data_IF_779376079510
#
_entry.id   IF_779376079510
#
_cell.length_a   1.000
_cell.length_b   1.000
_cell.length_c   1.000
_cell.angle_alpha   90.00
_cell.angle_beta   90.00
_cell.angle_gamma   90.00
#
_symmetry.space_group_name_H-M   'P 1'
#
loop_
_entity.id
_entity.type
_entity.pdbx_description
1 polymer ?
#
# COMPACT_ATOMS: atom_id res chain seq x y z
N UNK A 1 -4.36 -52.51 -32.26
CA UNK A 1 -5.25 -53.26 -31.95
C UNK A 1 -6.46 -52.77 -31.29
N UNK A 2 -6.84 -52.18 -30.47
CA UNK A 2 -8.16 -51.88 -30.01
C UNK A 2 -9.07 -51.30 -30.80
N UNK A 3 -8.29 -50.37 -32.23
CA UNK A 3 -8.87 -49.59 -33.08
C UNK A 3 -9.22 -50.79 -34.26
N UNK A 4 -8.53 -51.77 -34.38
CA UNK A 4 -8.66 -52.51 -35.36
C UNK A 4 -9.46 -53.69 -34.96
N UNK A 5 -9.77 -53.86 -33.49
CA UNK A 5 -10.89 -54.96 -33.33
C UNK A 5 -12.34 -54.72 -33.12
N UNK A 6 -12.48 -53.03 -32.96
CA UNK A 6 -14.10 -52.04 -33.03
C UNK A 6 -14.53 -52.24 -34.40
N UNK A 7 -12.88 -51.96 -34.99
CA UNK A 7 -13.93 -51.94 -37.05
C UNK A 7 -13.88 -53.20 -37.50
N UNK A 8 -12.87 -54.07 -37.20
CA UNK A 8 -13.04 -55.33 -37.77
C UNK A 8 -14.49 -55.77 -38.22
N UNK A 9 -14.30 -56.27 -39.47
CA UNK A 9 -15.96 -56.48 -39.57
C UNK A 9 -16.63 -55.73 -40.96
N UNK A 10 -16.61 -54.70 -40.22
CA UNK A 10 -17.30 -53.52 -41.05
C UNK A 10 -17.01 -53.36 -42.58
N UNK A 11 -17.74 -54.09 -43.50
CA UNK A 11 -17.44 -53.75 -45.08
C UNK A 11 -17.97 -52.54 -45.30
N UNK A 12 -17.39 -52.26 -46.67
CA UNK A 12 -17.02 -50.69 -47.33
C UNK A 12 -15.91 -49.70 -46.56
N UNK A 13 -15.46 -50.23 -45.44
CA UNK A 13 -14.80 -48.94 -45.02
C UNK A 13 -14.72 -47.59 -45.68
N UNK A 14 -14.08 -47.93 -46.89
CA UNK A 14 -13.69 -46.44 -47.43
C UNK A 14 -14.87 -45.86 -48.50
N UNK A 15 -15.91 -46.95 -48.38
CA UNK A 15 -16.87 -46.53 -49.52
C UNK A 15 -18.13 -46.03 -49.06
N UNK A 16 -18.24 -45.90 -47.55
CA UNK A 16 -19.62 -45.78 -47.49
C UNK A 16 -19.56 -44.49 -46.06
N UNK A 17 -19.76 -43.41 -46.71
CA UNK A 17 -19.83 -41.90 -45.71
C UNK A 17 -20.21 -42.65 -44.22
N UNK A 18 -21.06 -42.81 -43.99
CA UNK A 18 -21.18 -43.38 -42.47
C UNK A 18 -20.55 -44.47 -41.67
N UNK A 19 -19.80 -45.51 -42.51
CA UNK A 19 -18.90 -46.02 -42.28
C UNK A 19 -17.79 -45.88 -41.58
N UNK A 20 -17.05 -44.63 -42.58
CA UNK A 20 -15.91 -43.48 -42.50
C UNK A 20 -16.39 -42.89 -41.02
N UNK A 21 -17.52 -42.16 -40.78
CA UNK A 21 -17.59 -41.04 -39.71
C UNK A 21 -17.27 -42.09 -38.51
N UNK A 22 -18.36 -42.99 -38.47
CA UNK A 22 -17.96 -44.43 -37.45
C UNK A 22 -16.70 -44.43 -36.98
N UNK A 23 -16.03 -44.90 -38.15
CA UNK A 23 -14.43 -45.53 -37.67
C UNK A 23 -13.66 -44.38 -37.40
N UNK A 24 -13.76 -43.02 -37.70
CA UNK A 24 -13.20 -41.51 -37.40
C UNK A 24 -13.67 -41.31 -35.56
N UNK A 25 -14.80 -41.70 -35.39
CA UNK A 25 -15.29 -41.83 -33.94
C UNK A 25 -14.75 -42.93 -32.98
N UNK A 26 -14.52 -43.75 -33.56
CA UNK A 26 -14.07 -44.81 -32.60
C UNK A 26 -12.20 -44.83 -32.39
N UNK A 27 -11.43 -44.10 -33.19
CA UNK A 27 -10.41 -43.58 -33.70
C UNK A 27 -9.90 -42.09 -32.36
N UNK A 28 -10.84 -41.71 -32.42
CA UNK A 28 -10.86 -40.84 -31.78
C UNK A 28 -11.07 -41.14 -30.20
N UNK A 29 -12.15 -41.91 -30.12
CA UNK A 29 -12.38 -42.17 -28.29
C UNK A 29 -11.08 -42.58 -27.74
N UNK A 30 -10.96 -43.83 -28.83
CA UNK A 30 -9.20 -44.35 -28.10
C UNK A 30 -7.87 -43.72 -28.66
N UNK A 31 -7.54 -42.84 -29.26
CA UNK A 31 -6.83 -41.84 -28.75
C UNK A 31 -6.40 -40.63 -27.85
N UNK A 32 -7.89 -40.12 -27.60
CA UNK A 32 -8.60 -39.85 -26.19
C UNK A 32 -8.21 -39.92 -24.92
N UNK A 33 -8.54 -41.56 -24.88
CA UNK A 33 -8.64 -42.07 -23.47
C UNK A 33 -7.61 -42.51 -23.22
N UNK A 34 -6.43 -43.13 -24.53
CA UNK A 34 -4.96 -43.13 -24.32
C UNK A 34 -4.02 -41.74 -23.62
N UNK A 35 -4.74 -40.62 -24.61
CA UNK A 35 -3.80 -39.60 -23.91
C UNK A 35 -4.22 -39.06 -22.69
N UNK A 36 -5.38 -39.34 -22.05
CA UNK A 36 -6.02 -39.07 -20.60
C UNK A 36 -5.06 -39.51 -19.41
N UNK A 37 -4.80 -41.01 -19.51
CA UNK A 37 -4.09 -42.11 -19.11
C UNK A 37 -2.42 -41.46 -18.79
N UNK A 38 -1.64 -40.96 -20.02
CA UNK A 38 -0.25 -40.98 -20.29
C UNK A 38 0.19 -39.14 -19.67
N UNK A 39 -1.16 -38.50 -19.91
CA UNK A 39 -1.11 -37.22 -19.11
C UNK A 39 -0.86 -37.22 -17.64
N UNK A 40 -1.83 -37.72 -17.17
CA UNK A 40 -1.80 -38.08 -15.84
C UNK A 40 -0.59 -38.70 -14.50
N UNK A 41 0.16 -39.94 -15.85
CA UNK A 41 1.57 -40.08 -15.09
C UNK A 41 2.36 -39.15 -15.36
N UNK A 42 2.53 -38.83 -16.64
CA UNK A 42 3.78 -37.63 -16.65
C UNK A 42 3.41 -36.44 -15.57
N UNK A 43 2.19 -35.85 -15.49
CA UNK A 43 2.32 -35.02 -14.18
C UNK A 43 3.02 -35.39 -13.10
N UNK A 44 2.52 -36.56 -12.68
CA UNK A 44 2.98 -36.95 -11.18
C UNK A 44 4.67 -37.37 -11.14
N UNK A 45 4.83 -37.91 -12.12
CA UNK A 45 6.52 -38.00 -12.40
C UNK A 45 7.37 -36.66 -12.51
N UNK A 46 6.43 -35.39 -13.19
CA UNK A 46 7.20 -34.34 -12.83
C UNK A 46 6.77 -33.53 -11.61
N UNK A 47 5.74 -34.07 -10.86
CA UNK A 47 5.72 -33.19 -9.34
C UNK A 47 6.59 -34.15 -8.73
N UNK A 48 7.07 -35.09 -8.67
CA UNK A 48 8.19 -36.04 -8.13
C UNK A 48 9.53 -35.47 -7.98
N UNK A 49 9.90 -35.21 -9.44
CA UNK A 49 10.92 -34.59 -9.69
C UNK A 49 11.30 -33.48 -9.02
N UNK A 50 10.35 -32.23 -9.37
CA UNK A 50 10.46 -31.15 -8.58
C UNK A 50 10.63 -30.84 -6.94
N UNK A 51 9.95 -32.51 -6.18
CA UNK A 51 10.07 -32.61 -4.83
C UNK A 51 11.06 -32.74 -4.46
N UNK A 52 11.84 -33.90 -5.08
CA UNK A 52 12.53 -34.44 -4.87
C UNK A 52 14.21 -33.20 -5.28
N UNK A 53 14.28 -32.38 -6.59
CA UNK A 53 14.72 -31.27 -6.17
C UNK A 53 15.20 -30.29 -5.38
N UNK A 54 14.04 -29.93 -4.66
CA UNK A 54 13.51 -28.81 -3.58
C UNK A 54 14.06 -29.17 -2.32
N UNK A 55 13.81 -30.60 -2.25
CA UNK A 55 14.79 -31.52 -1.30
C UNK A 55 16.32 -31.52 -1.21
N UNK A 56 17.03 -31.91 -2.50
CA UNK A 56 18.24 -31.35 -2.74
C UNK A 56 18.52 -30.34 -2.34
N UNK A 57 17.99 -28.98 -2.54
CA UNK A 57 18.53 -27.91 -2.44
C UNK A 57 18.63 -27.62 -1.18
N UNK A 58 17.19 -27.90 -0.19
CA UNK A 58 17.79 -27.84 0.88
C UNK A 58 18.74 -28.36 2.11
N UNK A 59 18.87 -29.61 1.31
CA UNK A 59 20.14 -30.60 2.42
C UNK A 59 21.32 -29.86 1.86
N UNK A 60 21.75 -29.28 0.35
CA UNK A 60 22.79 -28.35 -0.27
C UNK A 60 22.96 -26.98 0.67
N UNK A 61 21.43 -25.91 0.98
CA UNK A 61 21.82 -25.22 1.80
C UNK A 61 22.12 -25.37 3.35
N UNK A 62 21.33 -26.18 3.37
CA UNK A 62 21.80 -27.00 4.46
C UNK A 62 23.18 -27.18 4.84
N UNK A 63 23.60 -28.12 4.04
CA UNK A 63 25.25 -28.59 4.10
C UNK A 63 26.03 -27.33 4.13
N UNK A 64 25.57 -26.31 3.73
CA UNK A 64 26.39 -25.19 3.24
C UNK A 64 26.41 -24.15 4.53
N UNK A 65 25.48 -24.04 5.03
CA UNK A 65 25.53 -23.89 6.54
C UNK A 65 25.93 -24.01 7.55
N UNK A 66 26.14 -25.29 7.15
CA UNK A 66 27.32 -25.90 8.77
C UNK A 66 28.19 -26.77 8.13
N UNK A 67 28.87 -26.11 7.36
CA UNK A 67 30.24 -25.91 6.56
C UNK A 67 31.50 -25.67 8.15
N UNK A 68 32.09 -26.72 8.50
CA UNK A 68 33.10 -26.74 9.07
C UNK A 68 34.28 -25.88 9.11
N UNK A 69 34.53 -24.65 10.33
CA UNK A 69 35.57 -23.85 10.03
C UNK A 69 36.81 -24.70 9.63
N UNK A 70 37.49 -24.64 9.00
CA UNK A 70 38.10 -25.01 8.43
C UNK A 70 39.71 -24.65 9.14
N UNK A 71 40.66 -25.52 9.51
CA UNK A 71 41.75 -24.67 10.33
C UNK A 71 43.21 -23.83 9.88
N UNK A 72 43.15 -22.64 9.89
CA UNK A 72 43.94 -21.61 9.22
C UNK A 72 45.38 -22.27 8.85
N UNK A 73 45.78 -22.21 8.21
CA UNK A 73 47.30 -22.29 7.74
C UNK A 73 48.42 -21.36 7.21
N UNK A 74 49.11 -20.44 8.38
CA UNK A 74 50.13 -19.63 8.22
C UNK A 74 51.27 -19.92 7.25
N UNK A 75 51.43 -18.66 6.26
CA UNK A 75 52.61 -19.05 6.03
C UNK A 75 53.70 -19.09 6.43
N UNK A 76 54.94 -19.85 6.27
CA UNK A 76 56.18 -19.87 7.01
C UNK A 76 56.83 -18.70 7.08
N UNK A 77 57.16 -18.11 8.11
CA UNK A 77 57.86 -16.83 8.75
C UNK A 77 56.72 -15.80 9.29
N UNK A 78 55.42 -16.44 9.39
CA UNK A 78 54.66 -15.26 10.38
C UNK A 78 54.04 -15.90 11.58
N UNK A 79 54.58 -15.33 12.41
CA UNK A 79 54.14 -15.58 13.68
C UNK A 79 52.67 -16.02 14.26
N UNK A 80 51.88 -17.16 14.37
CA UNK A 80 50.76 -17.47 14.46
C UNK A 80 49.81 -17.09 15.24
N UNK A 81 50.16 -15.59 16.37
CA UNK A 81 49.93 -15.03 17.40
C UNK A 81 49.57 -13.73 16.64
N UNK A 82 50.22 -13.71 15.58
CA UNK A 82 49.96 -12.01 14.59
C UNK A 82 48.64 -12.36 14.27
N UNK A 83 48.31 -13.35 13.88
CA UNK A 83 46.82 -13.62 12.95
C UNK A 83 45.70 -14.06 14.41
N UNK A 84 44.79 -13.53 13.41
CA UNK A 84 43.09 -13.33 13.78
C UNK A 84 42.64 -14.97 14.35
N UNK A 85 42.19 -15.73 15.48
CA UNK A 85 41.91 -16.87 15.39
C UNK A 85 40.13 -17.21 14.71
N UNK A 86 40.06 -18.04 13.59
CA UNK A 86 39.27 -18.17 13.00
C UNK A 86 38.03 -18.45 13.78
N UNK A 87 38.50 -19.59 14.80
CA UNK A 87 37.39 -20.09 15.90
C UNK A 87 36.87 -18.88 16.72
N UNK A 88 38.11 -18.42 17.15
CA UNK A 88 37.57 -17.10 17.89
C UNK A 88 36.46 -16.45 17.64
N UNK A 89 36.61 -15.88 16.51
CA UNK A 89 35.97 -14.95 15.48
C UNK A 89 34.51 -15.35 15.00
N UNK A 90 34.37 -16.96 14.90
CA UNK A 90 33.29 -17.68 14.96
C UNK A 90 32.43 -18.14 16.68
N UNK A 91 33.28 -17.93 17.43
CA UNK A 91 32.82 -17.83 18.94
C UNK A 91 33.05 -19.49 19.22
N UNK A 92 33.45 -20.25 18.97
CA UNK A 92 33.66 -21.86 18.75
C UNK A 92 35.10 -22.48 18.83
N UNK A 93 35.90 -21.20 19.64
CA UNK A 93 37.06 -21.53 20.39
C UNK A 93 37.17 -21.88 21.75
N UNK A 94 37.73 -23.21 21.84
CA UNK A 94 37.68 -24.58 22.92
C UNK A 94 39.31 -23.71 23.55
N UNK A 95 40.19 -23.23 22.98
CA UNK A 95 41.65 -23.03 23.50
C UNK A 95 41.89 -21.94 24.42
N UNK A 96 40.57 -21.14 24.83
CA UNK A 96 41.21 -19.90 25.32
C UNK A 96 42.40 -18.97 24.96
N UNK A 97 43.09 -19.09 26.04
CA UNK A 97 44.49 -18.21 26.45
C UNK A 97 45.63 -18.80 26.04
N UNK A 98 45.03 -19.70 25.70
CA UNK A 98 46.36 -20.76 24.98
C UNK A 98 46.19 -21.09 23.62
N UNK A 99 45.41 -20.56 22.86
CA UNK A 99 45.11 -20.63 21.79
C UNK A 99 46.34 -20.02 21.04
N UNK A 100 46.44 -21.10 19.64
CA UNK A 100 47.85 -20.89 18.46
C UNK A 100 47.58 -19.24 18.01
N UNK A 101 46.27 -19.04 17.78
CA UNK A 101 46.00 -17.79 16.87
C UNK A 101 45.31 -16.38 17.78
N UNK A 102 45.84 -15.22 17.96
CA UNK A 102 45.32 -14.24 18.61
C UNK A 102 43.82 -14.06 18.77
N UNK A 103 43.30 -14.00 20.06
CA UNK A 103 41.63 -13.54 20.43
C UNK A 103 41.66 -11.98 19.97
N UNK A 104 42.36 -11.11 20.19
CA UNK A 104 42.48 -9.84 19.83
C UNK A 104 42.06 -9.20 18.57
N UNK A 105 40.51 -8.91 19.02
CA UNK A 105 40.39 -8.17 17.82
C UNK A 105 40.41 -6.84 17.06
N UNK A 106 41.79 -6.20 17.72
CA UNK A 106 42.40 -5.27 17.43
C UNK A 106 43.35 -5.57 16.40
N UNK A 107 43.93 -7.32 16.13
CA UNK A 107 44.58 -7.62 15.75
C UNK A 107 44.43 -7.50 13.99
N UNK A 108 43.29 -7.94 13.75
CA UNK A 108 42.45 -7.78 12.28
C UNK A 108 42.68 -6.58 11.57
N UNK A 109 42.30 -5.23 12.33
CA UNK A 109 42.59 -3.99 11.95
C UNK A 109 44.11 -3.39 11.29
N UNK A 110 45.01 -4.51 11.82
CA UNK A 110 46.55 -3.86 11.28
C UNK A 110 46.42 -4.94 10.03
N UNK A 111 45.92 -3.50 9.25
CA UNK A 111 45.77 -4.05 8.00
C UNK A 111 48.01 -4.38 7.47
N UNK A 112 47.77 -5.50 6.59
CA UNK A 112 49.38 -5.90 6.09
C UNK A 112 50.23 -4.84 5.95
N UNK A 113 50.94 -4.78 6.59
CA UNK A 113 52.31 -3.61 6.18
C UNK A 113 52.07 -3.48 4.58
N UNK A 114 52.28 -2.18 4.06
CA UNK A 114 52.36 -2.16 2.79
C UNK A 114 53.64 -2.80 2.46
N UNK A 115 54.07 -3.69 1.51
CA UNK A 115 55.50 -4.25 1.23
C UNK A 115 56.14 -2.99 0.64
N UNK A 116 56.83 -2.68 0.78
CA UNK A 116 58.48 -1.44 0.70
C UNK A 116 58.72 -2.01 -1.08
N UNK A 117 58.55 -3.10 -1.55
CA UNK A 117 59.14 -3.22 -2.58
C UNK A 117 58.17 -3.32 -3.69
N UNK A 118 56.68 -3.09 -3.57
CA UNK A 118 55.48 -3.17 -4.59
C UNK A 118 54.80 -1.63 -4.41
N UNK A 119 55.16 -0.62 -5.08
CA UNK A 119 54.56 0.16 -5.46
C UNK A 119 52.82 -0.09 -5.71
N UNK A 120 52.05 0.42 -4.97
CA UNK A 120 50.55 0.59 -4.76
C UNK A 120 49.89 1.26 -6.27
N UNK A 121 50.86 1.88 -6.93
CA UNK A 121 50.77 2.68 -8.64
C UNK A 121 50.60 1.78 -9.39
N UNK A 122 51.71 0.81 -9.36
CA UNK A 122 51.65 -0.09 -10.71
C UNK A 122 50.41 -1.12 -10.58
N UNK A 123 50.05 -1.93 -9.99
CA UNK A 123 48.85 -2.52 -9.58
C UNK A 123 47.56 -1.52 -10.26
N UNK A 124 47.00 -0.51 -9.51
CA UNK A 124 46.17 0.49 -10.13
C UNK A 124 46.26 1.04 -11.75
N UNK A 125 47.51 1.34 -12.14
CA UNK A 125 47.65 0.93 -13.90
C UNK A 125 47.32 -0.27 -14.21
N UNK A 126 47.60 -1.11 -13.70
CA UNK A 126 46.91 -2.63 -14.29
C UNK A 126 45.38 -2.97 -14.39
N UNK A 127 44.96 -2.19 -13.75
CA UNK A 127 43.31 -2.39 -13.43
C UNK A 127 42.69 -0.99 -14.22
N UNK A 128 42.46 -1.22 -15.74
CA UNK A 128 41.94 -0.74 -16.59
C UNK A 128 40.35 -1.09 -17.14
N UNK A 129 39.96 0.31 -17.36
CA UNK A 129 38.29 0.22 -17.26
C UNK A 129 37.60 -1.39 -18.18
N UNK A 130 38.59 -1.72 -18.83
CA UNK A 130 38.29 -3.33 -19.91
C UNK A 130 38.23 -4.09 -19.06
N UNK A 131 38.92 -4.12 -17.89
CA UNK A 131 38.68 -5.30 -16.91
C UNK A 131 37.62 -5.40 -15.89
N UNK A 132 36.68 -4.50 -16.00
CA UNK A 132 35.83 -4.37 -15.26
C UNK A 132 34.49 -4.68 -15.41
N UNK A 133 34.44 -5.97 -14.48
CA UNK A 133 33.04 -6.26 -14.68
C UNK A 133 31.80 -5.73 -14.06
N UNK A 134 30.53 -5.85 -14.66
CA UNK A 134 29.52 -4.87 -14.03
C UNK A 134 29.43 -4.58 -12.38
N UNK A 135 29.93 -5.40 -11.71
CA UNK A 135 29.86 -5.60 -10.36
C UNK A 135 30.83 -4.86 -9.77
N UNK A 136 31.85 -5.00 -10.22
CA UNK A 136 33.43 -3.88 -9.88
C UNK A 136 33.08 -2.54 -10.29
N UNK A 137 31.97 -2.05 -11.41
CA UNK A 137 31.77 -0.55 -11.45
C UNK A 137 30.14 -0.41 -11.15
N UNK A 138 29.73 -1.17 -10.33
CA UNK A 138 28.77 -0.92 -9.08
C UNK A 138 29.81 -0.83 -7.91
N UNK A 139 30.71 -1.30 -7.33
CA UNK A 139 31.79 -1.17 -6.18
C UNK A 139 32.41 0.19 -6.33
N UNK A 140 32.81 0.48 -7.77
CA UNK A 140 33.06 1.75 -7.80
C UNK A 140 32.48 3.10 -7.77
N UNK A 141 31.50 2.87 -8.51
CA UNK A 141 30.02 3.85 -8.29
C UNK A 141 29.63 4.51 -6.63
N UNK A 142 29.54 2.84 -5.98
CA UNK A 142 29.25 2.99 -4.66
C UNK A 142 30.05 3.53 -3.70
N UNK A 143 31.26 3.42 -3.98
CA UNK A 143 32.63 3.77 -3.01
C UNK A 143 32.90 5.26 -3.50
N UNK A 144 32.53 6.12 -4.86
CA UNK A 144 32.57 7.21 -5.08
C UNK A 144 31.41 8.09 -4.74
N UNK A 145 30.49 7.86 -4.67
CA UNK A 145 29.14 8.52 -4.74
C UNK A 145 28.50 8.41 -2.56
N UNK A 146 29.32 7.39 -1.96
CA UNK A 146 28.80 7.15 -1.00
C UNK A 146 27.08 6.16 -0.80
N UNK A 147 27.33 5.70 -0.18
CA UNK A 147 26.37 4.78 0.06
C UNK A 147 24.94 5.60 0.04
N UNK A 148 24.06 5.06 -0.59
CA UNK A 148 23.12 6.29 -0.84
C UNK A 148 21.80 6.42 0.65
N UNK A 149 21.89 7.27 1.56
CA UNK A 149 21.08 7.18 2.44
C UNK A 149 19.35 6.74 1.81
N UNK A 150 18.98 5.67 3.20
CA UNK A 150 17.52 4.89 2.57
C UNK A 150 16.83 5.80 2.98
N UNK A 151 16.26 6.44 1.70
CA UNK A 151 14.87 6.86 1.78
C UNK A 151 13.89 5.87 1.81
N UNK A 152 12.98 6.50 3.12
CA UNK A 152 11.71 5.75 3.87
C UNK A 152 10.37 6.01 2.57
N UNK A 153 9.60 5.33 2.35
CA UNK A 153 8.73 5.64 1.30
C UNK A 153 7.48 6.45 2.64
N UNK A 154 7.75 6.64 3.43
CA UNK A 154 6.88 7.08 4.65
C UNK A 154 6.46 8.42 4.40
N UNK A 155 6.07 9.04 4.23
CA UNK A 155 5.57 10.53 4.14
C UNK A 155 5.96 11.35 5.68
N UNK A 156 6.25 12.61 5.27
CA UNK A 156 6.93 13.49 6.54
C UNK A 156 6.18 14.09 7.39
N UNK A 157 5.63 14.35 8.36
CA UNK A 157 5.07 14.75 9.23
C UNK A 157 4.54 16.27 8.65
N UNK A 158 5.83 16.87 9.14
CA UNK A 158 6.25 18.11 8.94
C UNK A 158 5.89 19.03 7.29
N UNK A 159 5.52 17.41 6.71
CA UNK A 159 5.35 18.25 4.99
C UNK A 159 3.50 18.16 5.44
N UNK A 160 2.94 17.10 5.80
CA UNK A 160 1.60 17.30 5.96
C UNK A 160 1.50 18.35 6.58
N UNK A 161 1.47 18.42 7.69
CA UNK A 161 1.61 20.17 8.41
C UNK A 161 1.62 21.40 7.54
N UNK A 162 2.85 20.80 6.81
CA UNK A 162 3.04 22.39 5.60
C UNK A 162 1.79 22.56 4.65
N UNK A 163 1.43 21.12 4.11
CA UNK A 163 0.25 21.17 2.52
C UNK A 163 -1.19 21.45 3.73
N UNK A 164 -1.32 20.97 4.99
CA UNK A 164 -2.78 21.11 5.47
C UNK A 164 -2.75 22.58 5.66
N UNK A 165 -1.45 23.53 6.08
CA UNK A 165 -1.35 24.95 6.21
C UNK A 165 -1.37 25.75 5.28
N UNK A 166 -1.27 25.48 4.20
CA UNK A 166 -0.83 25.40 2.43
C UNK A 166 0.07 26.58 2.38
N UNK A 167 1.26 26.17 3.25
CA UNK A 167 2.53 27.03 3.20
C UNK A 167 3.61 25.95 2.49
N UNK A 168 3.38 24.65 2.51
CA UNK A 168 4.41 23.96 1.35
C UNK A 168 4.83 24.40 -0.01
N UNK A 169 6.08 25.15 -0.81
CA UNK A 169 5.92 25.64 -2.00
C UNK A 169 7.51 25.89 -1.92
N UNK A 170 8.15 27.03 -2.73
CA UNK A 170 9.36 27.38 -3.18
C UNK A 170 10.36 28.00 -2.09
N UNK A 171 9.83 27.97 -0.84
CA UNK A 171 10.63 28.61 0.06
C UNK A 171 10.14 27.27 1.51
N UNK A 172 9.70 26.54 0.78
CA UNK A 172 9.24 25.59 2.34
C UNK A 172 10.34 24.59 2.14
N UNK A 173 11.11 24.46 3.74
CA UNK A 173 12.37 23.90 4.07
C UNK A 173 11.44 22.84 5.21
N UNK A 174 11.92 21.64 4.95
CA UNK A 174 11.58 20.55 6.21
C UNK A 174 12.13 20.47 7.27
N UNK A 175 11.32 21.01 8.69
CA UNK A 175 12.30 21.16 10.03
C UNK A 175 13.36 20.40 10.22
N UNK A 176 12.82 18.86 9.67
CA UNK A 176 13.84 17.21 9.66
C UNK A 176 14.79 17.51 8.45
N UNK A 177 15.66 18.17 8.42
CA UNK A 177 17.05 18.51 7.57
C UNK A 177 16.53 18.58 6.22
N UNK A 178 15.69 19.59 5.67
CA UNK A 178 15.48 20.10 4.58
C UNK A 178 15.53 18.60 3.37
N UNK A 179 16.29 18.73 2.71
CA UNK A 179 16.58 18.06 1.15
C UNK A 179 17.03 16.34 1.72
N UNK A 180 17.78 16.75 3.13
CA UNK A 180 18.37 15.75 4.05
C UNK A 180 17.31 14.44 4.77
N UNK A 181 15.33 15.08 4.73
CA UNK A 181 14.83 14.14 5.75
C UNK A 181 14.89 12.73 4.82
N UNK A 182 14.78 11.79 5.80
CA UNK A 182 14.76 10.51 5.70
C UNK A 182 13.10 10.32 5.05
N UNK A 183 12.50 10.99 5.37
CA UNK A 183 10.97 11.16 4.57
C UNK A 183 10.28 11.88 3.83
N UNK A 184 9.88 10.89 3.02
CA UNK A 184 9.38 11.80 1.63
C UNK A 184 8.61 12.63 1.59
N UNK A 185 9.13 13.98 0.40
CA UNK A 185 8.33 15.10 1.06
C UNK A 185 7.19 15.24 -0.58
N UNK A 186 6.76 14.16 -0.49
CA UNK A 186 5.24 14.06 -1.48
C UNK A 186 4.30 13.34 -0.97
N UNK A 187 3.15 13.66 -1.49
CA UNK A 187 2.02 13.05 -1.39
C UNK A 187 1.89 11.42 -2.06
N UNK A 188 1.50 10.66 -1.45
CA UNK A 188 0.79 9.13 -1.95
C UNK A 188 -0.03 9.29 -3.53
N UNK A 189 0.71 8.73 -4.92
CA UNK A 189 -0.09 8.88 -5.52
C UNK A 189 -2.00 8.61 -5.62
N UNK A 190 -2.78 9.52 -5.83
CA UNK A 190 -4.16 9.41 -5.09
C UNK A 190 -4.20 9.81 -3.83
N UNK A 191 -3.59 10.70 -3.65
CA UNK A 191 -4.08 11.26 -2.63
C UNK A 191 -4.85 12.78 -2.20
N UNK A 192 -6.16 12.87 -2.21
CA UNK A 192 -6.90 14.17 -2.65
C UNK A 192 -6.98 14.70 -1.48
N UNK A 193 -5.92 16.10 -1.30
CA UNK A 193 -6.46 16.98 -0.51
C UNK A 193 -8.12 17.40 0.23
N UNK A 194 -8.50 17.24 1.83
CA UNK A 194 -9.72 17.26 2.14
C UNK A 194 -10.16 18.68 1.60
N UNK A 195 -9.32 20.08 1.30
CA UNK A 195 -9.70 21.30 0.91
C UNK A 195 -10.06 21.45 -0.63
N UNK A 196 -9.43 20.41 -1.41
CA UNK A 196 -9.65 20.35 -2.98
C UNK A 196 -10.73 19.25 -3.15
N UNK A 197 -11.55 17.96 -1.95
CA UNK A 197 -12.78 17.96 -2.05
C UNK A 197 -13.96 18.99 -2.25
N UNK A 198 -14.37 18.65 -3.61
CA UNK A 198 -15.74 19.58 -3.66
C UNK A 198 -16.54 18.92 -2.33
N UNK A 199 -17.25 20.31 -1.54
CA UNK A 199 -18.45 19.63 -0.78
C UNK A 199 -19.39 18.81 -1.32
N UNK A 200 -18.73 17.84 -0.71
CA UNK A 200 -19.92 16.55 -1.30
C UNK A 200 -21.71 17.24 -1.30
N UNK A 201 -22.15 17.22 -2.21
CA UNK A 201 -23.71 17.93 -2.10
C UNK A 201 -24.19 16.64 -1.23
N UNK A 202 -24.84 17.30 0.10
CA UNK A 202 -25.38 16.50 0.53
C UNK A 202 -26.56 15.87 0.15
N UNK A 203 -26.41 15.20 -0.45
CA UNK A 203 -27.41 13.83 -1.06
C UNK A 203 -28.87 14.66 -0.19
N UNK A 204 -29.89 15.27 -0.78
CA UNK A 204 -31.02 15.72 -0.21
C UNK A 204 -32.07 14.22 0.19
N UNK A 205 -31.92 14.08 1.31
CA UNK A 205 -32.16 12.96 1.71
C UNK A 205 -33.47 12.98 1.25
N UNK A 206 -34.56 12.05 0.80
CA UNK A 206 -35.67 11.97 -0.06
C UNK A 206 -36.78 12.31 1.03
N UNK A 207 -37.81 13.45 0.62
CA UNK A 207 -39.18 13.23 1.94
C UNK A 207 -39.21 11.82 2.30
N UNK A 208 -39.31 11.17 1.63
CA UNK A 208 -39.56 9.84 1.90
C UNK A 208 -38.68 8.80 2.83
N UNK A 209 -37.21 9.47 2.79
CA UNK A 209 -36.04 8.78 3.54
C UNK A 209 -35.95 9.21 4.95
N UNK A 210 -36.77 10.52 4.85
CA UNK A 210 -36.74 11.34 6.55
C UNK A 210 -38.03 11.27 7.15
N UNK A 211 -39.07 10.86 6.32
CA UNK A 211 -40.20 10.13 6.98
C UNK A 211 -40.46 8.64 7.57
N UNK A 212 -39.73 7.48 6.60
CA UNK A 212 -38.98 6.63 7.62
C UNK A 212 -38.49 6.28 8.63
N UNK A 213 -37.26 7.26 8.81
CA UNK A 213 -36.28 7.23 9.74
C UNK A 213 -36.87 8.29 10.84
N UNK A 214 -38.11 8.85 10.88
CA UNK A 214 -38.75 9.41 11.49
C UNK A 214 -39.66 9.04 12.06
N UNK A 215 -40.04 7.79 11.69
CA UNK A 215 -41.28 6.71 11.96
C UNK A 215 -40.75 6.04 12.56
N UNK A 216 -39.66 5.50 11.98
CA UNK A 216 -38.88 4.64 13.16
C UNK A 216 -38.37 4.76 14.33
N UNK A 217 -38.56 6.49 14.71
CA UNK A 217 -37.79 7.11 16.09
C UNK A 217 -39.35 7.30 16.82
N UNK A 218 -40.44 7.37 16.63
CA UNK A 218 -41.37 7.28 16.96
C UNK A 218 -41.98 6.04 17.91
N UNK A 219 -41.67 5.89 19.42
CA UNK A 219 -42.09 5.18 20.05
C UNK A 219 -43.59 4.36 20.01
N UNK A 220 -44.06 3.55 20.89
CA UNK A 220 -45.21 2.45 20.52
C UNK A 220 -46.40 3.38 21.31
N UNK A 221 -45.97 4.90 22.36
CA UNK A 221 -47.14 5.62 22.65
C UNK A 221 -47.45 6.31 21.55
N UNK A 222 -48.76 6.08 20.81
CA UNK A 222 -49.41 6.75 19.80
C UNK A 222 -50.94 7.60 20.21
N UNK A 223 -51.13 8.51 19.95
CA UNK A 223 -52.33 9.15 20.17
C UNK A 223 -53.07 8.69 19.07
N UNK A 224 -54.28 8.50 19.41
CA UNK A 224 -54.77 7.97 17.99
C UNK A 224 -55.57 9.11 17.51
N UNK A 225 -55.40 9.13 16.06
CA UNK A 225 -56.05 10.61 15.45
C UNK A 225 -57.65 10.62 15.66
N UNK A 226 -58.38 11.05 16.73
CA UNK A 226 -60.07 11.35 16.64
C UNK A 226 -60.37 12.91 16.39
N UNK A 227 -61.52 13.16 16.25
CA UNK A 227 -61.97 14.24 16.45
C UNK A 227 -61.57 15.25 17.78
N UNK A 228 -61.78 14.83 18.56
CA UNK A 228 -61.72 15.72 19.89
C UNK A 228 -60.05 15.28 20.40
N UNK A 229 -58.93 14.65 19.59
CA UNK A 229 -57.88 14.89 19.71
C UNK A 229 -57.52 16.08 18.57
N UNK A 230 -57.77 16.02 17.27
CA UNK A 230 -57.48 16.48 16.28
C UNK A 230 -57.84 18.29 16.18
N UNK A 231 -58.93 18.12 16.89
CA UNK A 231 -59.76 19.93 17.08
C UNK A 231 -58.88 20.35 18.27
N UNK A 232 -58.27 19.83 19.47
CA UNK A 232 -57.63 20.41 20.00
C UNK A 232 -55.84 20.56 19.63
N UNK A 233 -55.55 19.48 18.79
CA UNK A 233 -53.85 19.71 18.11
C UNK A 233 -54.12 20.80 17.07
N UNK A 234 -55.13 21.08 16.38
CA UNK A 234 -55.26 22.50 15.39
C UNK A 234 -55.40 23.67 16.29
N UNK A 235 -56.11 23.69 17.19
CA UNK A 235 -56.39 24.86 18.13
C UNK A 235 -54.74 25.19 18.53
N UNK A 236 -54.03 24.27 19.05
CA UNK A 236 -52.54 24.14 19.67
C UNK A 236 -51.80 24.57 18.76
N UNK A 237 -51.64 24.21 16.74
CA UNK A 237 -51.03 24.62 16.37
C UNK A 237 -51.16 26.12 16.14
N UNK A 238 -52.88 26.49 15.71
CA UNK A 238 -52.88 27.90 15.47
C UNK A 238 -52.52 28.88 16.70
N UNK A 239 -52.54 28.32 17.73
CA UNK A 239 -52.10 29.45 18.66
C UNK A 239 -50.31 29.48 18.74
N UNK A 240 -49.78 28.25 18.13
CA UNK A 240 -48.26 27.77 18.09
C UNK A 240 -47.58 29.28 17.05
N UNK A 241 -48.61 29.17 15.74
CA UNK A 241 -48.32 29.81 14.73
C UNK A 241 -48.32 31.44 14.96
N UNK A 242 -49.98 31.44 15.69
CA UNK A 242 -49.75 32.96 16.28
C UNK A 242 -48.87 33.18 17.61
N UNK A 243 -48.77 32.96 18.39
CA UNK A 243 -46.99 33.23 19.01
C UNK A 243 -46.30 32.91 18.51
N UNK A 244 -45.68 32.50 17.13
CA UNK A 244 -44.53 32.87 16.54
C UNK A 244 -44.52 33.47 15.51
N UNK A 245 -45.33 33.62 15.06
CA UNK A 245 -45.89 35.43 14.00
C UNK A 245 -45.91 36.68 15.14
N UNK A 246 -46.20 36.69 16.43
CA UNK A 246 -46.21 37.93 17.46
C UNK A 246 -44.61 37.96 17.89
N UNK A 247 -44.35 36.59 17.90
CA UNK A 247 -42.04 36.63 18.50
C UNK A 247 -41.87 37.58 17.39
N UNK A 248 -42.01 37.02 15.94
CA UNK A 248 -41.16 37.33 15.00
C UNK A 248 -41.48 38.96 14.34
N UNK A 249 -42.87 39.58 14.59
CA UNK A 249 -42.86 40.94 14.78
C UNK A 249 -42.61 41.66 15.68
N UNK A 250 -42.14 41.11 17.12
CA UNK A 250 -41.50 42.04 18.01
C UNK A 250 -40.09 41.79 17.84
N UNK A 251 -39.66 40.37 17.22
CA UNK A 251 -38.07 40.49 17.05
C UNK A 251 -37.95 41.67 15.99
N UNK A 252 -38.44 41.96 14.65
CA UNK A 252 -38.41 42.81 14.12
C UNK A 252 -38.91 44.43 14.20
N UNK A 253 -39.81 44.52 15.72
CA UNK A 253 -39.53 45.75 15.81
C UNK A 253 -38.26 46.25 16.42
N UNK A 254 -37.73 45.22 17.24
CA UNK A 254 -36.56 45.29 18.16
C UNK A 254 -35.22 45.67 17.53
N UNK A 255 -35.56 44.95 15.97
CA UNK A 255 -34.25 45.14 15.05
C UNK A 255 -34.23 46.68 14.27
N UNK A 256 -35.25 47.16 14.15
CA UNK A 256 -36.06 48.41 13.52
C UNK A 256 -35.73 49.20 14.36
N UNK A 257 -35.78 49.35 15.84
CA UNK A 257 -35.59 50.40 17.02
C UNK A 257 -33.79 50.31 17.25
N UNK A 258 -33.23 49.12 17.20
CA UNK A 258 -31.48 48.85 16.82
C UNK A 258 -30.93 49.74 15.49
N UNK A 259 -31.98 50.06 14.86
CA UNK A 259 -31.51 51.09 13.31
C UNK A 259 -30.63 49.84 12.58
N UNK A 260 -30.95 48.67 12.87
CA UNK A 260 -30.75 47.12 11.65
C UNK A 260 -31.35 47.50 10.42
N UNK A 261 -31.73 48.21 9.36
CA UNK A 261 -32.69 48.20 8.78
C UNK A 261 -32.13 47.37 7.02
N UNK A 262 -31.26 46.36 7.16
CA UNK A 262 -31.05 45.25 6.01
C UNK A 262 -31.66 44.75 5.50
N UNK A 263 -32.63 43.95 6.43
CA UNK A 263 -33.84 42.97 6.22
C UNK A 263 -34.62 43.09 6.38
N UNK A 264 -35.39 44.18 6.44
CA UNK A 264 -36.59 44.57 7.03
C UNK A 264 -37.30 44.82 4.94
N UNK A 265 -38.55 44.21 5.32
CA UNK A 265 -39.51 44.54 3.88
C UNK A 265 -40.02 45.74 4.04
N UNK A 266 -40.51 46.35 2.68
CA UNK A 266 -40.88 47.64 2.36
C UNK A 266 -41.78 47.91 3.09
N UNK A 267 -43.21 46.92 3.44
CA UNK A 267 -44.34 46.90 3.78
C UNK A 267 -43.69 47.02 5.63
N UNK A 268 -42.73 46.21 5.89
CA UNK A 268 -42.48 45.89 7.46
C UNK A 268 -42.24 47.71 8.09
N UNK A 269 -41.33 47.87 7.17
CA UNK A 269 -40.94 49.67 7.31
C UNK A 269 -42.05 50.49 7.45
N UNK A 270 -42.94 50.67 6.90
CA UNK A 270 -44.30 51.29 6.67
C UNK A 270 -45.14 51.02 8.25
N UNK A 271 -45.12 49.85 8.48
CA UNK A 271 -46.30 49.52 9.34
C UNK A 271 -45.51 50.18 10.98
N UNK A 272 -44.13 49.91 11.15
CA UNK A 272 -42.78 50.47 12.33
C UNK A 272 -42.80 52.12 12.07
N UNK A 273 -42.95 52.91 11.09
CA UNK A 273 -43.30 54.07 10.91
C UNK A 273 -44.24 54.87 10.17
N UNK A 274 -45.25 55.26 10.54
CA UNK A 274 -46.46 55.85 10.24
C UNK A 274 -46.09 56.97 9.77
N UNK A 275 -45.00 58.11 10.33
CA UNK A 275 -45.00 59.69 10.35
C UNK A 275 -44.59 59.48 8.99
N UNK A 276 -43.70 58.97 8.12
CA UNK A 276 -43.75 58.58 6.93
C UNK A 276 -45.05 58.75 5.52
N UNK A 277 -45.49 58.19 5.98
CA UNK A 277 -46.76 57.93 5.16
C UNK A 277 -47.58 59.56 5.00
N UNK A 278 -47.37 59.80 5.66
CA UNK A 278 -48.05 61.44 5.52
C UNK A 278 -47.05 62.58 5.05
N UNK A 279 -45.90 62.58 4.93
CA UNK A 279 -44.98 63.79 4.40
C UNK A 279 -44.99 63.85 3.23
N UNK A 280 -45.77 63.03 2.35
CA UNK A 280 -45.61 63.14 0.35
C UNK A 280 -47.16 63.71 -0.36
N UNK A 281 -47.29 64.57 0.38
CA UNK A 281 -48.84 65.31 0.27
C UNK A 281 -48.28 67.19 0.10
N UNK A 282 -46.95 67.29 -0.43
CA UNK A 282 -46.84 68.87 -1.23
C UNK A 282 -46.28 68.86 -2.45
#
# INVERSE_FOLDING_TARGET
QVIEDKTFGLKNKNKSVKVRQYVKQVEQQVMNANHKKNKGEEEKKQSLALKKEEAKKKQEEFAELFKPIQQQKVPFGVDPKSVMCEFFKAGTCTKGSKCKFSHDTAVERKGTKADMYTDKRDVKNADTMDKWDQSRLEEVVLSKHGNPRTTTNIVCKHFLEAVEKGSYGWFWDCPNGGNKCIYRHALPPGFVLKKDKKPEEKDEISLEDFLETERHKLGKDLTPVTLESFTKWKAAREERKEADEIKAQQAKERAYKAGKLANMSGRDYFVFNPELDNNNDD
#
